data_IF_364156692989
#
_entry.id   IF_364156692989
#
_cell.length_a   1.000
_cell.length_b   1.000
_cell.length_c   1.000
_cell.angle_alpha   90.00
_cell.angle_beta   90.00
_cell.angle_gamma   90.00
#
_symmetry.space_group_name_H-M   'P 1'
#
loop_
_entity.id
_entity.type
_entity.pdbx_description
1 polymer ?
#
# COMPACT_ATOMS: atom_id res chain seq x y z
N UNK A 1 9.81 0.41 18.32
CA UNK A 1 11.59 1.04 18.18
C UNK A 1 11.90 0.64 18.69
N UNK A 2 13.25 0.53 18.49
CA UNK A 2 14.80 0.15 19.56
C UNK A 2 15.52 1.79 19.98
N UNK A 3 15.89 1.56 21.00
CA UNK A 3 16.51 2.48 21.73
C UNK A 3 17.53 3.16 21.07
N UNK A 4 17.35 3.70 19.49
CA UNK A 4 18.27 4.02 18.08
C UNK A 4 17.09 4.65 17.39
N UNK A 5 15.69 4.10 17.69
CA UNK A 5 14.64 4.57 16.95
C UNK A 5 14.56 4.07 15.27
N UNK A 6 15.40 2.66 15.41
CA UNK A 6 14.83 1.73 14.12
C UNK A 6 13.60 1.24 14.35
N UNK A 7 12.89 1.56 13.35
CA UNK A 7 11.14 0.84 12.72
C UNK A 7 11.86 -0.95 12.86
N UNK A 8 10.74 -1.73 13.21
CA UNK A 8 10.75 -2.51 12.99
C UNK A 8 9.48 -3.22 12.44
N UNK A 9 8.73 -3.85 11.80
CA UNK A 9 7.75 -4.26 10.78
C UNK A 9 7.45 -5.52 10.21
N UNK A 10 6.73 -6.15 10.36
CA UNK A 10 6.51 -7.73 9.76
C UNK A 10 4.81 -7.85 9.92
N UNK A 11 4.86 -9.27 9.07
CA UNK A 11 3.03 -9.41 9.20
C UNK A 11 3.11 -10.75 9.12
N UNK A 12 2.23 -11.89 9.05
CA UNK A 12 1.94 -12.78 8.73
C UNK A 12 1.37 -13.27 7.75
N UNK A 13 1.70 -13.93 6.79
CA UNK A 13 0.47 -13.81 5.43
C UNK A 13 -0.16 -14.93 5.49
N UNK A 14 -1.38 -15.57 6.30
CA UNK A 14 -2.13 -16.37 6.49
C UNK A 14 -3.02 -16.83 5.24
N UNK A 15 -3.09 -17.52 4.25
CA UNK A 15 -3.66 -18.59 2.92
C UNK A 15 -3.54 -19.76 2.70
N UNK A 16 -4.24 -20.36 2.25
CA UNK A 16 -4.78 -21.32 1.96
C UNK A 16 -3.70 -22.29 0.47
N UNK A 17 -3.21 -21.19 0.05
CA UNK A 17 -2.08 -21.77 -1.11
C UNK A 17 -1.53 -20.23 -1.14
N UNK A 18 0.07 -20.95 -2.30
CA UNK A 18 0.90 -19.92 -2.78
C UNK A 18 0.67 -18.92 -3.54
N UNK A 19 0.96 -17.73 -4.04
CA UNK A 19 0.69 -16.97 -4.84
C UNK A 19 2.19 -17.04 -6.10
N UNK A 20 3.13 -17.81 -5.35
CA UNK A 20 4.46 -17.57 -6.40
C UNK A 20 5.23 -16.25 -5.49
N UNK A 21 5.04 -15.64 -4.08
CA UNK A 21 5.68 -14.58 -4.04
C UNK A 21 7.14 -14.58 -4.15
N UNK A 22 7.82 -12.96 -3.63
CA UNK A 22 9.01 -13.35 -3.96
C UNK A 22 9.46 -11.92 -3.25
N UNK A 23 11.03 -12.13 -2.32
CA UNK A 23 11.35 -10.91 -2.00
C UNK A 23 11.88 -10.06 -3.17
N UNK A 24 10.61 -8.63 -3.81
CA UNK A 24 11.06 -8.12 -4.60
C UNK A 24 11.71 -6.70 -4.39
N UNK A 25 12.11 -6.15 -5.01
CA UNK A 25 12.63 -4.82 -4.87
C UNK A 25 12.62 -4.13 -6.28
N UNK A 26 12.13 -2.97 -6.02
CA UNK A 26 11.90 -1.60 -6.94
C UNK A 26 12.99 -0.67 -6.91
N UNK A 27 14.04 -0.13 -7.46
CA UNK A 27 15.03 0.54 -7.95
C UNK A 27 14.29 2.00 -7.57
N UNK A 28 15.25 3.04 -7.57
CA UNK A 28 14.40 4.30 -7.56
C UNK A 28 14.42 5.07 -8.78
N UNK A 29 15.41 4.20 -9.92
CA UNK A 29 15.39 4.79 -11.21
C UNK A 29 13.77 3.26 -12.03
N UNK A 30 13.41 2.99 -11.84
CA UNK A 30 12.48 2.03 -11.72
C UNK A 30 11.33 3.28 -12.47
N UNK A 31 11.10 3.51 -13.43
CA UNK A 31 9.68 3.86 -14.03
C UNK A 31 8.47 3.25 -14.16
N UNK A 32 7.62 3.97 -13.20
CA UNK A 32 6.19 2.86 -12.84
C UNK A 32 5.36 4.05 -13.20
N UNK A 33 4.28 3.81 -14.47
CA UNK A 33 3.02 4.52 -14.84
C UNK A 33 2.19 3.85 -13.61
N UNK A 34 1.27 4.57 -13.04
CA UNK A 34 0.66 5.06 -11.90
C UNK A 34 -0.60 4.43 -12.62
N UNK A 35 -1.81 3.50 -12.47
CA UNK A 35 -2.96 3.34 -13.43
C UNK A 35 -3.77 4.31 -13.73
N UNK A 36 -3.66 5.66 -12.71
CA UNK A 36 -4.96 6.65 -12.89
C UNK A 36 -3.84 7.90 -12.67
N UNK A 37 -2.86 7.78 -13.09
CA UNK A 37 -1.75 9.41 -13.07
C UNK A 37 -1.32 9.59 -11.67
N UNK A 38 -1.70 8.94 -10.71
CA UNK A 38 -1.21 9.45 -9.41
C UNK A 38 0.47 9.60 -9.15
N UNK A 39 0.89 10.32 -8.56
CA UNK A 39 2.51 10.43 -7.65
C UNK A 39 3.39 9.43 -8.19
N UNK A 40 4.02 9.69 -8.52
CA UNK A 40 5.74 8.34 -7.98
C UNK A 40 6.80 9.66 -8.28
N UNK A 41 6.88 9.04 -6.38
CA UNK A 41 7.91 9.63 -5.57
C UNK A 41 9.24 9.14 -5.80
N UNK A 42 9.67 8.12 -6.75
CA UNK A 42 10.80 7.24 -7.14
C UNK A 42 11.65 6.15 -6.29
N UNK A 43 11.21 6.49 -4.73
CA UNK A 43 12.09 5.64 -3.76
C UNK A 43 12.17 4.11 -4.20
N UNK A 44 13.43 4.06 -3.18
CA UNK A 44 13.54 2.43 -3.60
C UNK A 44 12.51 2.14 -2.25
N UNK A 45 12.11 0.27 -2.85
CA UNK A 45 10.75 -0.12 -1.96
C UNK A 45 11.74 -1.75 -2.45
N UNK A 46 11.56 -2.17 -1.18
CA UNK A 46 11.79 -3.60 -0.68
C UNK A 46 10.52 -4.83 0.11
N UNK A 47 10.38 -5.50 -0.09
CA UNK A 47 9.03 -6.16 0.03
C UNK A 47 8.53 -7.75 -0.74
N UNK A 48 7.29 -8.13 0.62
CA UNK A 48 7.14 -9.66 0.04
C UNK A 48 5.93 -9.23 -1.07
N UNK A 49 5.26 -9.68 -2.59
CA UNK A 49 5.09 -9.69 -3.65
C UNK A 49 5.21 -10.71 -4.73
N UNK A 50 4.28 -9.97 -5.72
CA UNK A 50 4.30 -11.30 -6.57
C UNK A 50 4.40 -9.93 -7.71
N UNK A 51 4.65 -10.27 -8.77
CA UNK A 51 4.93 -9.61 -10.50
C UNK A 51 4.09 -9.79 -11.67
N UNK A 52 2.92 -8.79 -11.84
CA UNK A 52 2.03 -9.06 -12.90
C UNK A 52 2.35 -7.95 -13.94
N UNK A 53 3.06 -8.61 -15.18
CA UNK A 53 3.00 -7.79 -16.32
C UNK A 53 4.07 -6.92 -16.53
N UNK A 54 4.98 -6.75 -15.39
CA UNK A 54 5.72 -5.83 -15.14
C UNK A 54 5.38 -5.19 -13.75
N UNK A 55 4.50 -5.12 -13.26
CA UNK A 55 4.13 -4.61 -12.52
C UNK A 55 4.74 -4.83 -10.82
N UNK A 56 4.96 -4.61 -10.17
CA UNK A 56 5.18 -5.19 -8.77
C UNK A 56 3.83 -5.10 -7.55
N UNK A 57 3.23 -5.95 -7.33
CA UNK A 57 2.55 -6.21 -6.42
C UNK A 57 2.77 -6.76 -5.37
N UNK A 58 2.78 -5.40 -4.52
CA UNK A 58 3.41 -5.88 -3.52
C UNK A 58 2.28 -6.50 -1.81
N UNK A 59 2.28 -7.28 -0.91
CA UNK A 59 1.60 -7.99 -0.08
C UNK A 59 1.93 -6.92 1.05
N UNK A 60 3.21 -6.54 1.39
CA UNK A 60 4.16 -5.66 2.44
C UNK A 60 4.99 -5.38 1.84
N UNK A 61 5.64 -4.15 1.84
CA UNK A 61 7.01 -3.29 1.35
C UNK A 61 7.24 -2.11 2.32
N UNK A 62 8.61 -1.72 2.22
CA UNK A 62 9.43 -0.71 3.16
C UNK A 62 10.01 0.11 2.15
N UNK A 63 10.13 0.95 1.94
CA UNK A 63 10.95 1.88 1.39
C UNK A 63 12.34 2.62 2.52
N UNK A 64 13.31 2.98 1.28
CA UNK A 64 14.74 3.91 1.74
C UNK A 64 14.71 4.43 3.30
N UNK A 65 13.59 4.97 3.91
CA UNK A 65 13.84 6.23 4.55
C UNK A 65 13.22 6.08 6.07
N UNK A 66 12.36 4.32 5.98
CA UNK A 66 11.91 3.43 7.05
C UNK A 66 10.34 3.89 7.22
N UNK A 67 9.71 4.00 6.44
CA UNK A 67 8.41 4.15 6.35
C UNK A 67 7.68 2.59 5.57
N UNK A 68 7.19 1.90 6.03
CA UNK A 68 6.51 0.55 5.96
C UNK A 68 5.10 0.29 5.57
N UNK A 69 4.48 -0.65 4.32
CA UNK A 69 3.05 -0.93 4.64
C UNK A 69 3.00 -2.11 4.74
N UNK A 70 1.82 -2.58 5.06
CA UNK A 70 1.17 -4.24 4.83
C UNK A 70 -0.14 -3.61 4.37
N UNK A 71 -0.74 -5.01 3.29
CA UNK A 71 -2.09 -5.18 2.97
C UNK A 71 -2.47 -6.76 4.10
N UNK A 72 -3.48 -6.32 4.68
CA UNK A 72 -4.01 -7.85 5.30
C UNK A 72 -5.41 -7.93 5.07
N UNK A 73 -5.85 -8.94 4.69
CA UNK A 73 -7.28 -9.62 4.39
C UNK A 73 -8.61 -8.80 5.01
N UNK A 74 -9.44 -8.02 4.40
CA UNK A 74 -10.85 -7.46 5.00
C UNK A 74 -11.79 -7.36 4.16
N UNK A 75 -12.17 -9.06 3.58
CA UNK A 75 -13.33 -9.20 3.14
C UNK A 75 -14.32 -8.61 4.02
N UNK A 76 -16.07 -8.36 3.60
CA UNK A 76 -17.24 -8.03 4.14
C UNK A 76 -17.19 -6.70 4.56
N UNK A 77 -15.85 -5.69 4.33
CA UNK A 77 -16.18 -4.40 4.89
C UNK A 77 -15.41 -3.91 4.18
N UNK A 78 -13.90 -4.50 3.38
CA UNK A 78 -13.39 -3.27 2.19
C UNK A 78 -14.34 -2.98 1.43
N UNK A 79 -14.74 -2.11 0.89
CA UNK A 79 -15.38 -1.34 -0.59
C UNK A 79 -14.60 0.32 -0.96
N UNK A 80 -14.13 -0.09 -2.26
CA UNK A 80 -13.68 1.06 -2.81
C UNK A 80 -14.24 1.02 -3.90
N UNK A 81 -13.92 2.38 -4.87
CA UNK A 81 -14.52 3.08 -5.72
C UNK A 81 -14.42 1.82 -6.72
N UNK A 82 -16.26 2.43 -7.66
CA UNK A 82 -15.72 1.37 -8.79
C UNK A 82 -15.12 2.33 -9.90
N UNK A 83 -14.89 4.06 -9.72
CA UNK A 83 -14.23 4.40 -11.10
C UNK A 83 -12.90 5.68 -10.38
N UNK A 84 -12.43 6.19 -10.92
CA UNK A 84 -11.94 6.93 -10.30
C UNK A 84 -12.67 8.43 -9.89
N UNK A 85 -12.56 9.23 -9.40
CA UNK A 85 -13.20 10.33 -8.36
C UNK A 85 -12.56 11.28 -8.63
N UNK A 86 -13.34 12.62 -9.30
CA UNK A 86 -12.95 13.76 -10.10
C UNK A 86 -11.99 14.41 -8.85
N UNK A 87 -11.08 15.17 -8.84
CA UNK A 87 -10.47 16.42 -7.85
C UNK A 87 -9.74 15.36 -6.72
N UNK A 88 -9.44 13.92 -6.88
CA UNK A 88 -8.87 13.18 -6.07
C UNK A 88 -7.76 12.77 -6.60
N UNK A 89 -6.60 12.24 -5.49
CA UNK A 89 -5.59 11.24 -6.22
C UNK A 89 -6.29 9.96 -6.01
N UNK A 90 -6.09 9.23 -7.33
CA UNK A 90 -6.94 7.87 -7.60
C UNK A 90 -5.55 7.10 -7.73
N UNK A 91 -5.91 6.03 -6.75
CA UNK A 91 -4.64 5.17 -6.53
C UNK A 91 -5.68 3.26 -6.86
N UNK A 92 -5.10 2.50 -7.69
CA UNK A 92 -5.29 1.33 -7.89
C UNK A 92 -5.47 0.42 -6.34
N UNK A 93 -6.33 -0.10 -5.84
CA UNK A 93 -6.12 -0.72 -4.61
C UNK A 93 -4.82 -2.19 -4.76
N UNK A 94 -4.69 -2.32 -5.64
CA UNK A 94 -3.06 -3.40 -6.00
C UNK A 94 -2.00 -2.65 -6.13
N UNK A 95 -1.98 -1.30 -6.38
CA UNK A 95 -1.21 -0.27 -6.36
C UNK A 95 -0.59 0.44 -4.73
N UNK A 96 -1.62 0.03 -3.76
CA UNK A 96 -1.64 1.32 -3.17
C UNK A 96 -0.51 1.00 -1.88
N UNK A 97 0.05 -0.10 -1.43
CA UNK A 97 1.19 -0.02 -0.53
C UNK A 97 2.66 0.52 -1.45
N UNK A 98 2.51 -0.16 -2.73
CA UNK A 98 3.30 0.66 -3.32
C UNK A 98 3.88 2.14 -3.72
N UNK A 99 2.68 2.50 -3.93
CA UNK A 99 2.62 4.15 -3.54
C UNK A 99 2.79 4.59 -2.54
N UNK A 100 2.50 4.25 -1.46
CA UNK A 100 2.59 4.56 -0.49
C UNK A 100 4.71 4.46 0.36
N UNK A 101 4.71 3.42 -0.49
CA UNK A 101 6.65 3.64 0.08
C UNK A 101 7.29 4.43 -1.16
N UNK A 102 6.53 4.48 -2.52
CA UNK A 102 7.64 4.98 -3.23
C UNK A 102 6.80 6.73 -2.86
N UNK A 103 6.49 7.44 -2.38
CA UNK A 103 5.71 8.60 -2.21
C UNK A 103 6.02 9.20 -0.77
N UNK A 104 5.75 8.67 -0.24
CA UNK A 104 6.25 9.18 1.45
C UNK A 104 7.16 8.71 2.09
N UNK A 105 8.03 8.92 2.85
CA UNK A 105 9.05 9.70 3.97
C UNK A 105 8.62 9.00 5.41
N UNK A 106 7.35 9.44 6.23
CA UNK A 106 6.67 9.44 7.50
C UNK A 106 5.06 9.11 7.36
N UNK A 107 4.86 8.12 8.10
CA UNK A 107 3.48 8.12 8.43
C UNK A 107 2.68 9.46 8.69
N UNK A 108 3.16 10.30 9.12
CA UNK A 108 2.25 11.96 8.91
C UNK A 108 2.29 12.74 7.43
N UNK A 109 3.66 12.38 6.38
CA UNK A 109 2.99 12.32 5.21
C UNK A 109 2.43 11.84 4.21
N UNK A 110 2.19 10.34 4.77
CA UNK A 110 0.79 9.54 4.09
C UNK A 110 -0.28 10.20 4.68
N UNK A 111 -0.28 9.73 6.12
CA UNK A 111 -1.96 10.63 6.41
C UNK A 111 -2.26 11.72 5.79
N UNK A 112 -1.55 13.04 6.32
CA UNK A 112 -1.73 14.14 5.50
C UNK A 112 -2.18 14.27 3.81
N UNK A 113 -1.95 12.95 2.96
CA UNK A 113 -2.06 12.75 1.59
C UNK A 113 -3.25 11.77 1.30
N UNK A 114 -3.32 11.07 2.26
CA UNK A 114 -4.96 10.04 2.55
C UNK A 114 -5.97 10.46 2.41
N UNK A 115 -6.09 11.98 2.92
CA UNK A 115 -6.97 12.60 3.29
C UNK A 115 -7.93 12.80 1.56
N UNK A 116 -6.96 13.00 0.65
CA UNK A 116 -7.35 13.45 -1.05
C UNK A 116 -7.50 12.23 -1.76
N UNK A 117 -7.46 10.81 -0.94
CA UNK A 117 -6.89 9.89 -2.09
C UNK A 117 -8.46 9.14 -2.03
N UNK A 118 -8.75 8.30 -3.22
CA UNK A 118 -9.65 7.57 -3.75
C UNK A 118 -8.80 6.56 -4.09
N UNK A 119 -9.17 4.53 -3.13
CA UNK A 119 -8.95 3.98 -3.77
C UNK A 119 -9.96 3.23 -4.63
N UNK A 120 -9.48 2.63 -5.70
CA UNK A 120 -10.28 2.37 -6.91
C UNK A 120 -9.72 0.76 -7.16
N UNK A 121 -11.16 0.07 -6.75
CA UNK A 121 -10.96 -1.20 -7.59
C UNK A 121 -11.37 -1.91 -8.58
N UNK A 122 -10.09 -2.08 -9.18
CA UNK A 122 -9.89 -2.37 -10.06
C UNK A 122 -8.87 -3.37 -10.85
N UNK A 123 -9.45 -4.50 -11.06
CA UNK A 123 -8.20 -5.99 -11.38
C UNK A 123 -7.17 -5.19 -12.25
N UNK A 124 -5.95 -6.12 -11.63
CA UNK A 124 -4.48 -5.82 -12.69
C UNK A 124 -4.45 -6.58 -14.02
N UNK A 125 -5.12 -7.66 -13.97
CA UNK A 125 -5.00 -8.64 -15.02
C UNK A 125 -6.62 -9.37 -15.35
N UNK A 126 -6.75 -10.10 -16.01
CA UNK A 126 -8.50 -10.77 -16.00
C UNK A 126 -7.74 -12.22 -15.30
N UNK A 127 -6.55 -12.49 -14.55
CA UNK A 127 -6.15 -13.67 -13.70
C UNK A 127 -6.58 -13.03 -12.50
N UNK A 128 -6.51 -11.87 -11.70
CA UNK A 128 -6.43 -11.58 -10.55
C UNK A 128 -7.27 -10.52 -10.20
N UNK A 129 -8.35 -11.30 -9.54
CA UNK A 129 -9.24 -10.05 -8.75
C UNK A 129 -9.07 -9.52 -8.03
N UNK A 130 -10.05 -8.58 -7.91
CA UNK A 130 -9.57 -7.16 -6.75
C UNK A 130 -9.41 -7.73 -5.32
N UNK A 131 -8.26 -7.42 -4.68
CA UNK A 131 -8.35 -8.36 -2.96
C UNK A 131 -8.69 -6.72 -2.16
N UNK A 132 -9.56 -7.94 -1.28
CA UNK A 132 -10.44 -6.79 -0.26
C UNK A 132 -9.44 -6.77 1.03
N UNK A 133 -9.11 -5.45 1.10
CA UNK A 133 -7.79 -5.07 1.81
C UNK A 133 -8.28 -3.98 2.81
N UNK A 134 -8.05 -3.96 4.14
CA UNK A 134 -7.07 -2.90 4.87
C UNK A 134 -5.94 -2.52 5.01
N UNK A 135 -4.92 -1.59 5.19
CA UNK A 135 -3.59 -1.57 5.67
C UNK A 135 -3.24 -1.34 6.46
N UNK A 136 -1.83 -1.73 6.99
CA UNK A 136 -1.30 -0.53 8.40
C UNK A 136 -0.19 -0.18 7.63
N UNK A 137 0.25 1.27 7.92
CA UNK A 137 1.32 2.12 7.55
C UNK A 137 2.31 2.12 9.31
N UNK A 138 2.93 2.23 9.12
CA UNK A 138 4.36 2.43 10.35
C UNK A 138 5.44 2.87 9.49
N UNK A 139 6.03 4.07 10.66
CA UNK A 139 7.42 4.62 10.67
C UNK A 139 7.99 4.03 11.71
N UNK A 140 9.16 4.95 12.45
CA UNK A 140 10.09 4.86 13.46
C UNK A 140 9.02 5.79 14.89
N UNK A 141 7.93 6.91 14.52
CA UNK A 141 7.70 7.36 15.57
C UNK A 141 6.03 6.85 15.59
N UNK A 142 5.31 5.98 14.66
CA UNK A 142 3.70 5.95 14.90
C UNK A 142 3.04 4.90 13.83
N UNK A 143 2.29 3.89 13.92
CA UNK A 143 1.23 3.58 13.12
C UNK A 143 -0.04 3.46 12.67
N UNK A 144 -0.42 3.50 11.75
CA UNK A 144 -1.85 3.88 11.38
C UNK A 144 -2.75 2.50 10.70
N UNK A 145 -3.93 2.71 11.02
CA UNK A 145 -4.67 1.71 10.09
C UNK A 145 -5.30 2.37 9.27
N UNK A 146 -6.02 1.30 7.50
CA UNK A 146 -6.31 2.41 6.50
C UNK A 146 -7.39 1.52 6.42
N UNK A 147 -8.13 1.66 6.47
CA UNK A 147 -9.64 1.16 6.29
C UNK A 147 -10.60 1.82 5.13
N UNK A 148 -10.73 1.23 3.88
CA UNK A 148 -12.04 1.44 2.78
C UNK A 148 -13.17 1.13 2.46
N UNK A 149 -14.01 1.28 3.35
CA UNK A 149 -15.42 1.07 3.95
C UNK A 149 -16.50 1.41 2.99
N UNK A 150 -17.49 1.16 3.18
CA UNK A 150 -18.77 1.58 2.48
C UNK A 150 -19.16 2.94 2.64
N UNK A 151 -19.38 3.74 3.67
CA UNK A 151 -18.94 4.96 4.07
C UNK A 151 -17.52 5.91 3.61
N UNK A 152 -16.77 5.45 3.10
CA UNK A 152 -15.78 6.01 2.79
C UNK A 152 -14.27 5.65 3.38
N UNK A 153 -13.30 6.57 3.59
CA UNK A 153 -11.69 6.53 4.14
C UNK A 153 -11.71 6.46 5.34
N UNK A 154 -11.27 5.61 5.70
CA UNK A 154 -11.15 5.48 7.94
C UNK A 154 -9.54 5.57 8.38
N UNK A 155 -8.83 7.00 8.68
CA UNK A 155 -7.87 6.63 9.61
C UNK A 155 -7.56 6.45 10.73
N UNK A 156 -7.43 5.23 11.13
CA UNK A 156 -6.94 4.93 12.82
C UNK A 156 -5.65 5.55 13.19
N UNK A 157 -5.16 5.77 13.96
CA UNK A 157 -4.32 5.71 15.10
C UNK A 157 -4.30 4.40 15.65
N UNK A 158 -3.49 3.86 15.42
CA UNK A 158 -2.69 2.82 16.19
C UNK A 158 -1.76 2.52 17.28
N UNK A 159 -2.10 2.86 18.21
CA UNK A 159 -1.15 3.24 19.39
C UNK A 159 -0.39 1.80 19.96
N UNK A 160 1.00 1.36 20.32
CA UNK A 160 1.60 0.39 20.97
C UNK A 160 1.69 0.58 22.05
#
# INVERSE_FOLDING_TARGET
TDADGNLYFGRNLDWTVDYGEKVTMTPAGFTYQTKFGAPDGKRAVLGMGITCDGIPLYFDCANENGLAVGGLNFPGYAQYEEGPVDGKTNVAAYEFPFWIARNFDTVDEAEAALKDVAIVGVPVSDEYPVSMLHWIIADKDRSIIVEYMADGLHLYHNPV
#
